data_IF_732489009701
#
_entry.id   IF_732489009701
#
_cell.length_a   1.000
_cell.length_b   1.000
_cell.length_c   1.000
_cell.angle_alpha   90.00
_cell.angle_beta   90.00
_cell.angle_gamma   90.00
#
_symmetry.space_group_name_H-M   'P 1'
#
loop_
_entity.id
_entity.type
_entity.pdbx_description
1 polymer ?
#
# COMPACT_ATOMS: atom_id res chain seq x y z
N UNK A 1 18.59 -6.91 2.87
CA UNK A 1 17.85 -5.98 3.76
C UNK A 1 16.14 -5.24 2.72
N UNK A 2 15.49 -5.51 3.62
CA UNK A 2 14.64 -4.31 3.11
C UNK A 2 14.41 -3.40 3.42
N UNK A 3 14.45 -2.15 2.12
CA UNK A 3 14.34 -0.57 2.80
C UNK A 3 13.09 -0.17 2.72
N UNK A 4 11.86 -1.08 2.07
CA UNK A 4 10.65 -0.55 1.94
C UNK A 4 10.27 -0.18 2.53
N UNK A 5 9.71 1.32 3.60
CA UNK A 5 9.01 1.80 4.44
C UNK A 5 7.49 1.79 4.10
N UNK A 6 6.90 1.24 3.70
CA UNK A 6 5.63 0.78 2.77
C UNK A 6 4.95 -0.48 2.89
N UNK A 7 4.02 -1.02 3.96
CA UNK A 7 4.22 -2.50 4.37
C UNK A 7 2.51 -2.44 3.07
N UNK A 8 2.41 -1.91 2.17
CA UNK A 8 0.93 -1.93 1.50
C UNK A 8 0.91 -3.77 1.67
N UNK A 9 1.84 -4.37 1.20
CA UNK A 9 1.85 -5.98 0.93
C UNK A 9 1.36 -6.44 2.08
N UNK A 10 2.04 -6.12 3.47
CA UNK A 10 1.68 -7.09 4.22
C UNK A 10 0.01 -6.35 4.73
N UNK A 11 -0.45 -5.47 4.26
CA UNK A 11 -1.48 -4.57 4.45
C UNK A 11 -2.90 -5.71 4.17
N UNK A 12 -2.36 -5.70 2.71
CA UNK A 12 -3.09 -6.55 1.34
C UNK A 12 -3.44 -7.77 2.32
N UNK A 13 -2.38 -8.29 2.35
CA UNK A 13 -2.69 -10.11 3.04
C UNK A 13 -3.69 -9.96 4.34
N UNK A 14 -3.65 -9.01 5.10
CA UNK A 14 -3.83 -9.11 6.47
C UNK A 14 -5.00 -8.94 5.77
N UNK A 15 -5.91 -8.06 5.32
CA UNK A 15 -7.20 -8.06 4.96
C UNK A 15 -7.85 -8.51 3.86
N UNK A 16 -6.65 -9.75 3.52
CA UNK A 16 -7.46 -10.35 1.86
C UNK A 16 -8.06 -9.56 1.21
N UNK A 17 -6.94 -8.50 0.73
CA UNK A 17 -7.51 -8.19 -0.38
C UNK A 17 -6.38 -8.01 -1.40
N UNK A 18 -6.91 -8.49 -3.12
CA UNK A 18 -5.68 -8.56 -3.65
C UNK A 18 -5.36 -7.07 -4.71
N UNK A 19 -4.16 -7.48 -5.14
CA UNK A 19 -3.89 -6.06 -5.73
C UNK A 19 -4.61 -5.76 -6.98
N UNK A 20 -5.34 -7.00 -7.66
CA UNK A 20 -6.12 -6.02 -8.31
C UNK A 20 -7.30 -5.93 -8.00
N UNK A 21 -8.00 -6.15 -7.17
CA UNK A 21 -9.48 -5.70 -6.09
C UNK A 21 -8.74 -4.65 -6.02
N UNK A 22 -7.68 -4.06 -5.25
CA UNK A 22 -7.55 -2.39 -4.84
C UNK A 22 -7.23 -1.58 -5.95
N UNK A 23 -6.56 -2.31 -7.08
CA UNK A 23 -6.44 -1.50 -8.39
C UNK A 23 -7.93 -1.29 -9.28
N UNK A 24 -8.57 -1.92 -9.12
CA UNK A 24 -10.04 -1.63 -9.60
C UNK A 24 -10.83 -0.75 -8.50
N UNK A 25 -10.40 -0.62 -7.33
CA UNK A 25 -11.11 0.44 -6.47
C UNK A 25 -10.39 2.25 -6.66
N UNK A 26 -9.25 1.56 -7.19
CA UNK A 26 -8.18 2.63 -7.48
C UNK A 26 -8.44 3.56 -8.33
N UNK A 27 -9.11 2.74 -9.53
CA UNK A 27 -8.66 3.41 -11.02
C UNK A 27 -7.96 3.19 -11.39
N UNK A 28 -6.72 2.08 -11.11
CA UNK A 28 -5.78 2.20 -11.55
C UNK A 28 -5.13 0.66 -12.20
N UNK A 29 -4.40 0.09 -11.97
CA UNK A 29 -4.25 -1.31 -12.69
C UNK A 29 -3.16 -2.54 -11.78
N UNK A 30 -2.88 -3.20 -11.31
CA UNK A 30 -2.05 -4.79 -10.53
C UNK A 30 -0.68 -4.02 -10.86
N UNK A 31 -0.43 -3.83 -11.69
CA UNK A 31 1.15 -3.48 -11.85
C UNK A 31 1.87 -2.09 -11.03
N UNK A 32 0.83 -1.69 -11.13
CA UNK A 32 0.95 -0.11 -10.63
C UNK A 32 0.83 -0.53 -8.81
N UNK A 33 0.47 -1.33 -8.56
CA UNK A 33 0.22 -1.55 -7.09
C UNK A 33 1.57 -2.58 -6.71
N UNK A 34 1.63 -3.61 -7.41
CA UNK A 34 2.55 -4.37 -7.51
C UNK A 34 4.12 -3.47 -7.68
N UNK A 35 4.52 -2.60 -8.18
CA UNK A 35 5.76 -1.94 -7.94
C UNK A 35 5.56 -0.52 -6.34
N UNK A 36 4.37 -0.63 -5.75
CA UNK A 36 4.46 0.11 -4.47
C UNK A 36 4.90 -0.73 -3.47
N UNK A 37 4.20 -2.16 -3.94
CA UNK A 37 4.67 -3.05 -2.90
C UNK A 37 6.04 -3.29 -2.75
N UNK A 38 6.40 -3.64 -3.84
CA UNK A 38 7.80 -3.99 -3.89
C UNK A 38 9.09 -2.78 -3.07
N UNK A 39 8.44 -1.78 -3.51
CA UNK A 39 8.99 -0.24 -3.09
C UNK A 39 10.15 0.13 -4.34
N UNK A 40 9.65 -0.06 -5.45
CA UNK A 40 9.80 0.35 -6.44
C UNK A 40 9.29 1.58 -6.82
N UNK A 41 8.36 2.17 -6.63
CA UNK A 41 7.78 3.18 -6.55
C UNK A 41 7.09 3.47 -5.74
N UNK A 42 6.90 4.89 -5.22
CA UNK A 42 5.72 5.14 -3.95
C UNK A 42 4.88 5.56 -4.51
N UNK A 43 3.66 5.65 -4.03
CA UNK A 43 2.31 6.41 -4.30
C UNK A 43 2.25 7.83 -3.21
N UNK A 44 1.77 8.64 -4.32
CA UNK A 44 1.59 10.08 -3.86
C UNK A 44 0.64 9.61 -2.39
N UNK A 45 0.75 10.97 -1.47
CA UNK A 45 0.19 11.27 -0.49
C UNK A 45 -1.43 10.72 -0.61
N UNK A 46 -1.84 11.51 -1.89
CA UNK A 46 -3.18 11.48 -2.23
C UNK A 46 -3.93 10.24 -2.34
N UNK A 47 -3.01 9.29 -2.66
CA UNK A 47 -3.19 8.14 -3.05
C UNK A 47 -2.62 7.22 -2.22
N UNK A 48 -2.33 7.46 -1.17
CA UNK A 48 -2.30 6.69 0.31
C UNK A 48 -3.08 6.85 0.93
N UNK A 49 -3.94 8.42 0.75
CA UNK A 49 -5.31 8.38 1.45
C UNK A 49 -6.23 7.37 1.00
N UNK A 50 -6.00 7.32 0.06
CA UNK A 50 -7.34 6.70 -1.38
C UNK A 50 -6.97 5.30 -0.48
N UNK A 51 -5.70 4.59 -0.67
CA UNK A 51 -5.46 2.81 -0.17
C UNK A 51 -6.22 2.95 1.01
N UNK A 52 -6.15 3.68 1.98
CA UNK A 52 -6.05 3.59 3.56
C UNK A 52 -7.85 3.67 3.43
N UNK A 53 -8.72 4.51 3.32
CA UNK A 53 -9.68 4.26 3.12
C UNK A 53 -10.16 3.19 2.72
N UNK A 54 -9.77 2.42 0.86
CA UNK A 54 -10.10 1.29 0.79
C UNK A 54 -9.77 0.45 1.52
N UNK A 55 -8.60 0.40 2.38
CA UNK A 55 -8.48 -0.82 3.26
C UNK A 55 -9.62 -0.75 4.62
N UNK A 56 -10.05 0.40 4.92
CA UNK A 56 -10.03 0.58 6.06
C UNK A 56 -9.24 0.64 7.45
N UNK A 57 -8.11 1.57 6.97
CA UNK A 57 -6.85 1.61 7.98
C UNK A 57 -6.49 2.85 8.09
N UNK A 58 -5.41 2.94 9.16
CA UNK A 58 -5.19 4.52 9.12
C UNK A 58 -3.88 4.80 7.90
N UNK A 59 -3.75 5.66 7.65
CA UNK A 59 -2.83 5.89 6.54
C UNK A 59 -1.38 5.51 7.71
N UNK A 60 -1.00 5.60 8.47
CA UNK A 60 -0.50 5.44 9.44
C UNK A 60 0.12 3.99 9.19
N UNK A 61 -0.69 3.00 9.46
CA UNK A 61 -0.82 1.81 9.05
C UNK A 61 -0.33 1.21 7.99
N UNK A 62 -0.15 2.04 6.78
CA UNK A 62 0.68 1.55 5.66
C UNK A 62 1.79 1.80 5.80
N UNK A 63 2.73 2.33 7.01
CA UNK A 63 4.08 2.48 7.13
C UNK A 63 5.21 2.05 7.87
N UNK A 64 6.30 1.34 7.82
CA UNK A 64 6.77 0.18 8.41
C UNK A 64 7.28 1.33 10.20
N UNK A 65 6.77 0.74 10.64
CA UNK A 65 7.30 1.53 12.24
C UNK A 65 8.70 1.47 12.21
N UNK A 66 9.18 0.87 11.72
CA UNK A 66 11.14 0.90 12.32
C UNK A 66 11.38 2.30 11.40
N UNK A 67 10.76 3.27 11.14
CA UNK A 67 10.89 5.10 11.48
C UNK A 67 11.16 5.47 12.33
N UNK A 68 10.57 5.11 13.79
CA UNK A 68 10.51 5.91 14.53
C UNK A 68 11.79 5.86 15.41
N UNK A 69 12.31 5.13 15.18
CA UNK A 69 13.55 5.90 15.88
C UNK A 69 13.99 6.24 16.13
#
# INVERSE_FOLDING_TARGET
MDENVLRLKVVLVEKGITAKALAQQLGTDPSRISKWCTGFATPSVETLVKIANCLNVDIKDLFNSTLQD
#
